data_IF_139624866081
#
_entry.id   IF_139624866081
#
_cell.length_a   1.000
_cell.length_b   1.000
_cell.length_c   1.000
_cell.angle_alpha   90.00
_cell.angle_beta   90.00
_cell.angle_gamma   90.00
#
_symmetry.space_group_name_H-M   'P 1'
#
loop_
_entity.id
_entity.type
_entity.pdbx_description
1 polymer ?
#
# COMPACT_ATOMS: atom_id res chain seq x y z
N UNK A 1 4.84 -35.28 41.31
CA UNK A 1 4.13 -34.68 42.06
C UNK A 1 3.91 -33.13 43.31
N UNK A 2 5.34 -32.99 42.88
CA UNK A 2 6.14 -31.63 43.19
C UNK A 2 4.93 -30.45 42.66
N UNK A 3 5.26 -30.50 41.49
CA UNK A 3 4.56 -29.07 40.33
C UNK A 3 3.04 -29.20 40.53
N UNK A 4 2.68 -30.50 41.18
CA UNK A 4 0.83 -30.05 41.13
C UNK A 4 0.83 -29.83 42.25
N UNK A 5 1.20 -29.13 43.42
CA UNK A 5 1.05 -28.95 45.06
C UNK A 5 1.72 -27.65 44.31
N UNK A 6 2.61 -26.77 43.64
CA UNK A 6 2.38 -25.62 43.60
C UNK A 6 1.62 -24.48 42.94
N UNK A 7 1.04 -25.17 41.10
CA UNK A 7 -0.21 -25.44 40.69
C UNK A 7 -1.38 -25.16 41.80
N UNK A 8 -1.71 -26.11 42.42
CA UNK A 8 -2.85 -25.61 43.57
C UNK A 8 -2.54 -24.60 44.80
N UNK A 9 -1.46 -24.21 45.05
CA UNK A 9 -1.06 -22.70 46.11
C UNK A 9 -1.32 -21.69 44.88
N UNK A 10 -1.04 -22.02 43.68
CA UNK A 10 -1.04 -20.59 43.27
C UNK A 10 -2.62 -20.30 42.38
N UNK A 11 -3.65 -21.44 42.16
CA UNK A 11 -4.47 -21.73 41.71
C UNK A 11 -5.71 -20.89 42.84
N UNK A 12 -5.45 -21.51 44.56
CA UNK A 12 -6.23 -21.14 45.76
C UNK A 12 -5.59 -19.49 45.94
N UNK A 13 -4.39 -18.51 45.77
CA UNK A 13 -4.01 -17.19 45.96
C UNK A 13 -5.32 -16.65 44.85
N UNK A 14 -5.73 -17.11 43.76
CA UNK A 14 -5.62 -16.37 42.39
C UNK A 14 -7.54 -16.43 43.06
N UNK A 15 -8.02 -17.96 43.60
CA UNK A 15 -9.52 -17.65 44.34
C UNK A 15 -9.68 -16.34 45.24
N UNK A 16 -8.46 -16.95 46.14
CA UNK A 16 -8.74 -15.97 47.24
C UNK A 16 -8.62 -14.21 46.77
N UNK A 17 -8.27 -14.05 45.87
CA UNK A 17 -7.80 -13.04 45.32
C UNK A 17 -9.12 -12.48 44.22
N UNK A 18 -9.89 -13.36 43.32
CA UNK A 18 -10.95 -13.10 43.06
C UNK A 18 -12.33 -12.97 44.27
N UNK A 19 -12.69 -13.68 45.10
CA UNK A 19 -13.43 -13.75 46.35
C UNK A 19 -13.44 -12.58 46.93
N UNK A 20 -12.22 -11.82 47.34
CA UNK A 20 -12.16 -10.73 47.96
C UNK A 20 -12.62 -9.28 47.03
N UNK A 21 -12.96 -9.53 45.74
CA UNK A 21 -13.38 -8.05 45.10
C UNK A 21 -14.77 -8.09 45.04
N UNK A 22 -15.20 -9.10 45.36
CA UNK A 22 -17.30 -8.88 45.70
C UNK A 22 -17.81 -8.74 47.20
N UNK A 23 -18.56 -8.01 47.15
CA UNK A 23 -18.96 -7.38 48.04
C UNK A 23 -18.03 -6.55 49.26
N UNK A 24 -17.82 -5.70 48.80
CA UNK A 24 -18.08 -3.81 49.29
C UNK A 24 -18.34 -3.19 48.50
N UNK A 25 -19.19 -3.12 47.28
CA UNK A 25 -19.96 -1.79 46.75
C UNK A 25 -20.94 -1.42 47.41
N UNK A 26 -20.77 -0.22 48.13
CA UNK A 26 -21.94 0.95 49.08
C UNK A 26 -23.14 0.97 47.70
N UNK A 27 -24.31 0.58 48.37
CA UNK A 27 -25.10 1.25 47.92
C UNK A 27 -25.39 2.69 47.19
N UNK A 28 -24.90 2.87 46.16
CA UNK A 28 -25.10 4.34 45.41
C UNK A 28 -25.11 4.44 43.50
N UNK A 29 -26.34 4.05 43.22
CA UNK A 29 -26.32 4.15 42.00
C UNK A 29 -26.53 5.60 41.79
N UNK A 30 -25.35 5.76 41.30
CA UNK A 30 -24.93 7.29 40.84
C UNK A 30 -25.37 7.45 39.71
N UNK A 31 -27.13 8.03 40.13
CA UNK A 31 -27.71 8.51 38.56
C UNK A 31 -26.92 9.36 37.44
N UNK A 32 -26.90 9.00 36.53
CA UNK A 32 -25.98 9.94 35.79
C UNK A 32 -24.88 9.06 34.79
N UNK A 33 -24.60 8.21 35.01
CA UNK A 33 -22.98 7.26 34.32
C UNK A 33 -23.76 6.44 33.33
N UNK A 34 -23.79 6.25 32.19
CA UNK A 34 -24.06 5.81 31.26
C UNK A 34 -23.41 4.36 30.65
N UNK A 35 -23.58 3.77 30.29
CA UNK A 35 -22.61 1.88 29.46
C UNK A 35 -22.75 1.98 27.84
N UNK A 36 -21.53 2.37 27.12
CA UNK A 36 -21.53 1.96 25.94
C UNK A 36 -20.39 1.02 25.47
N UNK A 37 -20.55 -0.03 24.88
CA UNK A 37 -19.56 -1.25 24.40
C UNK A 37 -18.79 -1.28 25.45
N UNK A 38 -19.21 -1.61 26.60
CA UNK A 38 -18.55 -2.51 27.53
C UNK A 38 -18.30 -1.20 28.12
N UNK A 39 -17.93 -0.54 27.84
CA UNK A 39 -17.19 1.11 28.28
C UNK A 39 -18.15 2.22 29.46
N UNK A 40 -17.63 2.34 30.66
CA UNK A 40 -18.60 3.24 31.25
C UNK A 40 -18.55 4.39 31.23
N UNK A 41 -19.06 5.49 30.87
CA UNK A 41 -19.12 6.85 31.20
C UNK A 41 -19.82 7.71 32.32
N UNK A 42 -19.05 8.61 32.46
CA UNK A 42 -19.78 9.81 33.48
C UNK A 42 -20.98 10.25 32.81
N UNK A 43 -21.80 11.39 34.23
CA UNK A 43 -22.55 12.01 33.35
C UNK A 43 -21.92 12.96 32.66
N UNK A 44 -22.57 13.54 31.34
CA UNK A 44 -21.86 14.80 30.35
C UNK A 44 -20.51 14.34 29.75
N UNK A 45 -20.19 13.31 29.72
CA UNK A 45 -19.27 12.85 29.04
C UNK A 45 -19.44 12.38 27.78
N UNK A 46 -18.35 13.32 26.51
CA UNK A 46 -18.96 12.81 25.35
C UNK A 46 -17.41 11.85 24.96
N UNK A 47 -17.68 11.39 23.78
CA UNK A 47 -17.02 10.18 23.23
C UNK A 47 -16.87 10.17 21.35
N UNK A 48 -16.27 9.51 21.31
CA UNK A 48 -16.23 9.22 19.78
C UNK A 48 -16.11 7.44 19.18
N UNK A 49 -17.72 6.91 19.04
CA UNK A 49 -17.18 5.71 18.40
C UNK A 49 -16.78 5.18 16.61
N UNK A 50 -16.80 6.06 15.94
CA UNK A 50 -16.34 6.25 14.49
C UNK A 50 -15.89 7.78 14.48
N UNK A 51 -14.84 7.59 12.98
CA UNK A 51 -14.74 9.18 12.85
C UNK A 51 -16.55 10.02 12.30
N UNK A 52 -17.24 9.61 12.37
CA UNK A 52 -18.58 10.47 12.08
C UNK A 52 -19.51 10.22 12.89
N UNK A 53 -19.50 10.02 13.99
CA UNK A 53 -20.39 9.77 14.99
C UNK A 53 -19.89 9.69 16.64
N UNK A 54 -20.68 11.10 17.15
CA UNK A 54 -19.96 11.59 18.62
C UNK A 54 -21.56 11.24 19.23
N UNK A 55 -21.04 10.38 20.55
CA UNK A 55 -22.15 10.23 21.68
C UNK A 55 -21.43 10.81 22.97
N UNK A 56 -22.73 11.34 23.67
CA UNK A 56 -22.57 12.20 25.11
C UNK A 56 -23.74 10.99 26.23
N UNK A 57 -23.07 11.81 26.97
CA UNK A 57 -23.88 10.54 28.44
C UNK A 57 -24.76 11.85 28.66
N UNK A 58 -26.34 11.32 28.96
CA UNK A 58 -26.96 12.61 29.59
C UNK A 58 -27.95 11.57 30.62
N UNK A 59 -27.76 11.93 31.51
CA UNK A 59 -28.65 11.55 33.01
C UNK A 59 -28.93 9.79 32.56
N UNK A 60 -27.37 9.43 32.98
CA UNK A 60 -27.97 7.20 32.18
C UNK A 60 -28.19 7.41 30.54
N UNK A 61 -28.46 7.67 30.09
CA UNK A 61 -28.68 7.69 28.47
C UNK A 61 -27.80 8.28 27.47
N UNK A 62 -27.32 6.96 26.67
CA UNK A 62 -26.40 7.76 25.61
C UNK A 62 -27.23 8.15 24.35
N UNK A 63 -26.58 9.88 24.35
CA UNK A 63 -27.20 10.17 23.37
C UNK A 63 -25.88 10.40 21.88
N UNK A 64 -26.49 10.10 20.96
CA UNK A 64 -25.42 9.69 19.98
C UNK A 64 -26.08 10.88 18.47
N UNK A 65 -24.91 11.38 18.49
CA UNK A 65 -24.86 12.24 17.38
C UNK A 65 -24.10 12.28 16.05
N UNK A 66 -24.59 12.06 15.06
CA UNK A 66 -24.00 11.55 13.07
C UNK A 66 -23.07 12.90 13.11
N UNK A 67 -22.08 12.66 12.91
CA UNK A 67 -21.06 14.55 12.96
C UNK A 67 -21.45 15.13 11.10
N UNK A 68 -22.24 15.94 11.18
CA UNK A 68 -23.23 16.54 10.01
C UNK A 68 -22.23 17.69 9.30
N UNK A 69 -21.37 16.60 8.17
CA UNK A 69 -20.32 17.27 7.64
C UNK A 69 -20.80 18.66 6.51
N UNK A 70 -20.12 19.78 6.58
CA UNK A 70 -20.54 21.06 5.68
C UNK A 70 -20.54 20.34 4.34
N UNK A 71 -21.12 20.89 3.97
CA UNK A 71 -21.40 21.62 2.22
C UNK A 71 -20.49 21.71 1.37
N UNK A 72 -19.68 20.21 0.89
CA UNK A 72 -18.94 20.57 -0.22
C UNK A 72 -18.83 21.31 -1.35
N UNK A 73 -18.50 22.57 -1.66
CA UNK A 73 -18.73 23.78 -2.86
C UNK A 73 -17.86 23.29 -3.96
N UNK A 74 -17.30 22.28 -4.11
CA UNK A 74 -16.28 22.27 -5.20
C UNK A 74 -16.54 20.99 -6.17
N UNK A 75 -15.40 20.92 -7.30
CA UNK A 75 -16.25 20.11 -8.32
C UNK A 75 -15.70 18.83 -7.77
N UNK A 76 -14.21 18.49 -7.68
CA UNK A 76 -13.04 17.30 -7.17
C UNK A 76 -13.06 17.27 -6.08
N UNK A 77 -14.13 16.57 -5.14
CA UNK A 77 -14.27 16.37 -3.76
C UNK A 77 -14.17 14.85 -3.24
N UNK A 78 -13.52 14.98 -2.29
CA UNK A 78 -12.59 13.80 -1.98
C UNK A 78 -13.03 13.36 0.15
N UNK A 79 -12.58 12.16 0.51
CA UNK A 79 -12.95 12.29 1.78
C UNK A 79 -11.09 11.51 1.82
N UNK A 80 -10.56 12.61 2.98
CA UNK A 80 -9.32 11.29 3.03
C UNK A 80 -9.27 10.50 3.94
N UNK A 81 -8.61 9.34 4.33
CA UNK A 81 -8.36 8.25 5.15
C UNK A 81 -8.26 8.49 6.89
N UNK A 82 -9.71 8.14 7.26
CA UNK A 82 -9.62 8.90 8.56
C UNK A 82 -10.67 9.25 8.98
N UNK A 83 -10.61 10.59 7.98
CA UNK A 83 -11.61 11.82 7.85
C UNK A 83 -13.33 11.64 7.96
N UNK A 84 -14.11 11.98 8.36
CA UNK A 84 -15.46 12.03 8.27
C UNK A 84 -15.79 12.34 7.04
N UNK A 85 -15.35 13.94 6.74
CA UNK A 85 -15.83 14.96 5.51
C UNK A 85 -14.89 15.14 4.62
N UNK A 86 -15.29 15.37 3.60
CA UNK A 86 -14.50 15.54 2.01
C UNK A 86 -13.75 17.08 1.90
N UNK A 87 -13.34 17.13 1.20
CA UNK A 87 -12.12 18.55 0.73
C UNK A 87 -11.54 18.32 -0.72
N UNK A 88 -10.59 19.25 -1.29
CA UNK A 88 -10.98 19.94 -2.54
C UNK A 88 -9.20 19.97 -2.91
N UNK A 89 -9.10 19.85 -4.70
CA UNK A 89 -7.56 19.68 -4.59
C UNK A 89 -7.01 20.05 -6.43
N UNK A 90 -5.87 20.92 -6.26
CA UNK A 90 -5.40 22.02 -7.44
C UNK A 90 -5.44 21.73 -8.79
N UNK A 91 -5.93 23.58 -9.89
CA UNK A 91 -5.58 23.96 -10.99
C UNK A 91 -5.52 25.85 -10.98
N UNK A 92 -5.01 26.57 -11.65
CA UNK A 92 -4.56 27.90 -11.36
C UNK A 92 -5.50 29.22 -12.37
N UNK A 93 -6.11 30.11 -11.10
CA UNK A 93 -6.12 31.90 -11.38
C UNK A 93 -6.85 31.91 -10.54
N UNK A 94 -6.83 32.65 -9.78
CA UNK A 94 -7.06 33.35 -8.65
C UNK A 94 -8.48 34.28 -8.16
N UNK A 95 -9.19 34.86 -9.54
CA UNK A 95 -10.46 34.95 -9.63
C UNK A 95 -11.44 33.97 -10.40
N UNK A 96 -10.54 33.36 -11.21
CA UNK A 96 -11.41 31.91 -11.70
C UNK A 96 -12.03 30.65 -11.11
N UNK A 97 -11.20 30.83 -9.62
CA UNK A 97 -11.32 30.15 -8.47
C UNK A 97 -13.20 29.87 -8.20
N UNK A 98 -13.58 30.73 -8.82
CA UNK A 98 -15.39 30.72 -8.33
C UNK A 98 -15.82 30.58 -10.03
N UNK A 99 -17.31 29.37 -10.55
CA UNK A 99 -17.80 29.49 -11.10
C UNK A 99 -18.73 30.74 -11.05
N UNK A 100 -19.41 31.03 -12.28
CA UNK A 100 -20.46 31.61 -12.55
C UNK A 100 -21.75 31.56 -11.22
N UNK A 101 -22.31 32.78 -10.50
CA UNK A 101 -23.64 32.13 -10.15
C UNK A 101 -24.57 31.67 -10.76
N UNK A 102 -25.40 30.53 -10.01
CA UNK A 102 -26.24 30.55 -10.76
C UNK A 102 -27.39 31.72 -10.55
N UNK A 103 -28.70 31.94 -11.48
CA UNK A 103 -30.09 32.25 -11.25
C UNK A 103 -30.30 32.26 -10.17
N UNK A 104 -31.19 33.30 -9.38
CA UNK A 104 -32.29 33.54 -8.38
C UNK A 104 -32.88 32.41 -8.43
N UNK A 105 -33.51 31.98 -7.20
CA UNK A 105 -34.42 30.96 -6.75
C UNK A 105 -35.69 31.22 -7.24
N UNK A 106 -36.94 30.79 -7.13
CA UNK A 106 -38.45 31.61 -6.78
C UNK A 106 -38.90 32.03 -5.76
N UNK A 107 -39.46 32.65 -5.16
CA UNK A 107 -39.55 32.87 -3.71
C UNK A 107 -40.51 31.92 -3.38
N UNK A 108 -39.66 31.65 -1.95
CA UNK A 108 -39.64 30.64 -1.12
C UNK A 108 -41.61 30.51 -0.32
N UNK A 109 -41.55 31.51 -0.44
CA UNK A 109 -43.64 31.98 0.01
C UNK A 109 -43.93 33.03 -0.70
N UNK A 110 -45.70 32.85 -0.24
CA UNK A 110 -46.29 33.56 -1.28
C UNK A 110 -47.07 34.53 -0.56
N UNK A 111 -46.10 35.42 1.18
CA UNK A 111 -46.02 36.02 2.42
C UNK A 111 -45.58 36.09 2.83
N UNK A 112 -45.16 37.27 3.58
CA UNK A 112 -44.08 37.05 4.89
C UNK A 112 -42.50 37.57 4.05
N UNK A 113 -41.88 36.93 5.00
CA UNK A 113 -40.26 37.07 4.90
C UNK A 113 -40.05 35.66 4.23
N UNK A 114 -39.93 36.26 2.87
CA UNK A 114 -39.68 35.19 1.81
C UNK A 114 -37.63 34.63 1.90
N UNK A 115 -37.46 34.19 1.14
CA UNK A 115 -35.75 34.06 0.59
C UNK A 115 -35.62 33.64 -0.53
N UNK A 116 -34.72 34.13 -1.44
CA UNK A 116 -34.06 33.63 -2.93
C UNK A 116 -32.65 33.63 -2.49
N UNK A 117 -32.42 32.18 -3.65
CA UNK A 117 -30.85 32.22 -3.37
C UNK A 117 -30.37 31.63 -4.49
N UNK A 118 -29.18 32.18 -4.79
CA UNK A 118 -28.19 31.36 -5.73
C UNK A 118 -26.70 30.62 -5.24
N UNK A 119 -26.62 29.78 -5.94
CA UNK A 119 -24.93 29.36 -5.70
C UNK A 119 -24.22 29.18 -6.76
N UNK A 120 -22.89 29.07 -6.19
CA UNK A 120 -21.93 29.09 -6.89
C UNK A 120 -20.70 27.95 -6.34
N UNK A 121 -20.33 27.03 -7.40
CA UNK A 121 -19.43 26.20 -6.81
C UNK A 121 -17.61 26.50 -7.06
N UNK A 122 -16.92 26.57 -6.19
CA UNK A 122 -15.27 26.71 -5.98
C UNK A 122 -14.49 25.96 -5.89
N UNK A 123 -13.45 26.09 -7.47
CA UNK A 123 -12.15 25.07 -7.56
C UNK A 123 -11.71 25.68 -6.04
N UNK A 124 -11.27 25.02 -5.39
CA UNK A 124 -10.76 24.93 -3.71
C UNK A 124 -9.18 24.45 -4.20
N UNK A 125 -8.82 24.75 -5.17
CA UNK A 125 -7.75 23.97 -5.80
C UNK A 125 -6.59 24.26 -5.52
N UNK A 126 -6.22 25.03 -6.23
CA UNK A 126 -4.93 25.90 -6.30
C UNK A 126 -5.41 27.12 -5.66
N UNK A 127 -6.79 27.65 -5.94
CA UNK A 127 -7.42 28.71 -5.29
C UNK A 127 -8.01 28.89 -4.01
N UNK A 128 -7.65 29.42 -3.43
CA UNK A 128 -8.09 30.26 -1.87
C UNK A 128 -9.41 31.01 -2.44
N UNK A 129 -10.29 30.40 -2.82
CA UNK A 129 -11.74 31.10 -2.52
C UNK A 129 -12.17 31.60 -1.39
N UNK A 130 -12.24 33.21 -1.48
CA UNK A 130 -12.62 33.80 -0.20
C UNK A 130 -14.12 34.34 -0.78
N UNK A 131 -14.89 34.52 0.36
CA UNK A 131 -16.53 34.93 0.10
C UNK A 131 -17.39 33.72 0.09
N UNK A 132 -18.91 33.55 0.28
CA UNK A 132 -19.25 32.54 0.10
C UNK A 132 -20.04 31.49 -1.02
N UNK A 133 -20.10 30.48 -0.92
CA UNK A 133 -20.86 29.70 -1.81
C UNK A 133 -21.86 29.99 -2.10
N UNK A 134 -22.92 30.60 -0.92
CA UNK A 134 -24.32 30.75 -1.48
C UNK A 134 -24.36 31.90 -1.01
N UNK A 135 -25.24 32.72 -1.95
CA UNK A 135 -26.00 33.77 -1.45
C UNK A 135 -27.13 34.13 -1.33
N UNK A 136 -27.70 34.88 0.02
CA UNK A 136 -29.55 34.50 0.26
C UNK A 136 -29.91 35.88 0.29
N UNK A 137 -30.89 36.09 -0.31
CA UNK A 137 -31.14 37.25 0.10
C UNK A 137 -32.76 37.15 0.66
N UNK A 138 -33.13 38.36 1.61
CA UNK A 138 -34.36 38.02 2.32
C UNK A 138 -35.41 39.27 1.29
N UNK A 139 -36.78 38.64 0.78
CA UNK A 139 -37.94 39.65 0.36
C UNK A 139 -38.82 39.46 1.25
N UNK A 140 -39.31 41.20 1.46
CA UNK A 140 -39.57 41.14 2.34
C UNK A 140 -41.11 41.47 1.64
N UNK A 141 -42.57 40.26 1.80
CA UNK A 141 -44.12 40.37 1.32
C UNK A 141 -44.44 40.46 2.89
N UNK A 142 -45.88 41.10 1.86
CA UNK A 142 -47.12 41.47 3.24
C UNK A 142 -46.68 40.61 4.51
N UNK A 143 -47.25 41.01 5.76
CA UNK A 143 -47.03 39.86 6.48
C UNK A 143 -47.81 38.87 6.65
N UNK A 144 -47.88 37.40 6.63
CA UNK A 144 -48.49 36.51 7.38
C UNK A 144 -48.96 36.52 8.68
N UNK A 145 -50.29 35.88 8.34
CA UNK A 145 -50.84 35.93 10.01
C UNK A 145 -49.80 34.72 10.91
N UNK A 146 -49.81 35.01 12.20
CA UNK A 146 -49.04 34.52 13.15
C UNK A 146 -48.77 33.24 13.83
N UNK A 147 -49.95 32.40 13.31
CA UNK A 147 -50.86 31.46 13.68
C UNK A 147 -50.49 30.05 13.10
N UNK A 148 -49.88 30.27 11.96
CA UNK A 148 -50.15 29.39 10.62
C UNK A 148 -48.94 28.09 10.61
N UNK A 149 -49.32 26.89 11.26
CA UNK A 149 -48.22 26.13 10.64
C UNK A 149 -47.45 25.37 9.61
N UNK A 150 -46.52 25.62 9.68
CA UNK A 150 -45.76 25.83 8.28
C UNK A 150 -45.09 24.19 8.03
N UNK A 151 -45.04 23.25 7.35
CA UNK A 151 -44.21 22.53 6.69
C UNK A 151 -43.18 22.70 6.06
N UNK A 152 -41.49 22.31 6.42
CA UNK A 152 -40.75 22.84 5.36
C UNK A 152 -40.72 22.16 3.47
N UNK A 153 -39.86 22.98 3.31
CA UNK A 153 -40.23 22.13 1.83
C UNK A 153 -38.65 22.12 1.25
N UNK A 154 -37.90 21.64 0.34
CA UNK A 154 -36.40 21.60 -0.01
C UNK A 154 -35.89 22.88 -0.79
N UNK A 155 -34.99 22.86 -0.57
CA UNK A 155 -34.11 23.97 -1.60
C UNK A 155 -34.32 23.45 -2.81
N UNK A 156 -33.69 24.02 -3.99
CA UNK A 156 -33.20 23.08 -5.14
C UNK A 156 -32.04 22.48 -4.86
N UNK A 157 -31.88 21.89 -6.03
CA UNK A 157 -30.30 21.55 -5.52
C UNK A 157 -29.25 22.09 -6.06
N UNK A 158 -27.79 21.57 -4.89
CA UNK A 158 -27.15 22.81 -5.75
C UNK A 158 -26.37 21.67 -7.28
N UNK A 159 -25.39 23.05 -7.99
CA UNK A 159 -24.37 22.10 -9.05
C UNK A 159 -23.67 20.92 -8.30
N UNK A 160 -23.55 20.01 -9.47
CA UNK A 160 -22.89 18.76 -9.04
C UNK A 160 -21.68 19.18 -8.72
N UNK A 161 -21.56 18.50 -8.01
CA UNK A 161 -19.63 18.40 -8.08
C UNK A 161 -18.76 17.64 -9.20
N UNK A 162 -17.37 17.51 -9.32
CA UNK A 162 -17.02 17.01 -10.28
C UNK A 162 -16.58 15.62 -9.44
N UNK A 163 -15.69 14.93 -10.69
CA UNK A 163 -15.25 13.49 -10.04
C UNK A 163 -14.51 13.30 -8.69
N UNK A 164 -15.26 13.01 -7.57
CA UNK A 164 -14.21 12.33 -6.44
C UNK A 164 -12.92 11.53 -6.98
N UNK A 165 -11.95 11.28 -8.07
CA UNK A 165 -11.23 10.81 -8.40
C UNK A 165 -10.33 11.53 -9.80
N UNK A 166 -8.95 11.88 -10.11
CA UNK A 166 -8.29 12.59 -11.10
C UNK A 166 -8.29 11.68 -12.08
N UNK A 167 -8.60 9.92 -11.83
CA UNK A 167 -8.33 9.02 -12.92
C UNK A 167 -9.26 7.75 -12.18
N UNK A 168 -10.33 6.96 -13.62
CA UNK A 168 -10.37 5.91 -12.85
C UNK A 168 -11.91 5.98 -12.59
N UNK A 169 -12.68 5.47 -11.86
CA UNK A 169 -14.07 5.75 -11.86
C UNK A 169 -14.21 6.10 -10.28
N UNK A 170 -15.17 7.20 -10.32
CA UNK A 170 -15.61 8.05 -8.92
C UNK A 170 -17.01 8.42 -8.64
N UNK A 171 -17.11 9.30 -7.87
CA UNK A 171 -18.74 9.80 -7.68
C UNK A 171 -18.35 11.56 -7.86
N UNK A 172 -19.67 11.98 -8.13
CA UNK A 172 -19.79 13.56 -7.95
C UNK A 172 -21.27 13.49 -6.99
N UNK A 173 -21.12 14.68 -6.37
CA UNK A 173 -22.47 14.83 -5.28
C UNK A 173 -22.92 15.88 -5.67
N UNK A 174 -24.59 16.25 -5.35
CA UNK A 174 -24.91 16.91 -4.89
C UNK A 174 -25.82 17.29 -4.00
N UNK A 175 -26.66 18.43 -3.31
CA UNK A 175 -27.30 18.41 -1.88
C UNK A 175 -28.43 19.35 -2.11
N UNK A 176 -29.25 19.32 -1.03
CA UNK A 176 -30.50 20.57 -0.74
C UNK A 176 -30.70 20.47 0.55
N UNK A 177 -31.55 21.70 1.14
CA UNK A 177 -31.52 21.83 1.85
C UNK A 177 -33.12 21.86 2.66
N UNK A 178 -33.11 21.52 3.84
CA UNK A 178 -34.70 21.71 4.23
C UNK A 178 -34.99 23.21 4.61
N UNK A 179 -35.12 24.00 4.10
CA UNK A 179 -34.90 25.12 4.66
C UNK A 179 -36.45 26.38 3.20
N UNK A 180 -36.71 25.99 2.37
CA UNK A 180 -37.56 26.77 1.16
C UNK A 180 -39.09 26.10 1.26
N UNK A 181 -39.93 26.62 2.12
CA UNK A 181 -39.46 27.45 3.61
C UNK A 181 -39.15 26.44 4.75
N UNK A 182 -38.76 27.13 6.11
CA UNK A 182 -38.32 26.24 7.23
C UNK A 182 -39.35 25.51 7.59
N UNK A 183 -39.30 23.96 8.47
CA UNK A 183 -40.41 23.99 9.23
C UNK A 183 -40.63 24.74 10.30
N UNK A 184 -41.87 26.01 10.81
CA UNK A 184 -42.49 26.08 11.89
C UNK A 184 -43.50 25.73 12.48
N UNK A 185 -43.85 25.60 13.95
CA UNK A 185 -44.77 25.62 14.90
C UNK A 185 -45.36 23.91 14.64
N UNK A 186 -43.90 22.76 14.77
CA UNK A 186 -44.79 21.77 14.41
C UNK A 186 -44.62 21.07 13.43
N UNK A 187 -44.96 21.77 11.85
CA UNK A 187 -44.59 21.18 11.27
C UNK A 187 -43.59 19.95 10.52
N UNK A 188 -44.68 19.55 9.46
CA UNK A 188 -42.97 18.55 9.33
C UNK A 188 -41.83 18.87 8.55
N UNK A 189 -41.30 18.28 8.52
CA UNK A 189 -39.62 18.09 8.27
C UNK A 189 -39.84 17.66 6.51
N UNK A 190 -38.94 17.84 5.79
CA UNK A 190 -39.06 17.64 4.52
C UNK A 190 -38.83 15.89 4.33
N UNK A 191 -39.08 15.42 3.71
CA UNK A 191 -39.28 13.86 3.21
C UNK A 191 -38.24 13.81 2.40
N UNK A 192 -37.30 12.57 2.27
CA UNK A 192 -36.56 12.16 1.24
C UNK A 192 -34.98 12.52 1.24
N UNK A 193 -34.05 12.24 0.32
CA UNK A 193 -32.74 12.69 0.98
C UNK A 193 -32.05 14.05 0.37
N UNK A 194 -31.21 14.82 1.42
CA UNK A 194 -30.71 15.72 1.41
C UNK A 194 -29.13 15.65 0.43
N UNK A 195 -29.17 14.62 -0.42
CA UNK A 195 -27.42 14.74 -0.77
C UNK A 195 -28.09 12.92 -1.64
N UNK A 196 -27.41 13.79 -3.26
CA UNK A 196 -27.52 12.59 -4.12
C UNK A 196 -25.84 12.42 -4.32
N UNK A 197 -25.74 11.13 -4.74
CA UNK A 197 -24.43 10.88 -5.38
C UNK A 197 -24.66 10.34 -6.72
N UNK A 198 -23.63 10.75 -7.95
CA UNK A 198 -23.61 9.81 -9.35
C UNK A 198 -22.38 9.53 -9.51
N UNK A 199 -22.37 8.29 -10.10
CA UNK A 199 -20.77 7.90 -10.66
C UNK A 199 -20.25 8.77 -12.32
N UNK A 200 -18.98 9.31 -11.61
CA UNK A 200 -18.30 9.63 -12.78
C UNK A 200 -16.84 9.15 -13.29
N UNK A 201 -16.71 9.12 -14.87
CA UNK A 201 -15.56 7.95 -14.92
C UNK A 201 -14.47 9.24 -16.13
N UNK A 202 -13.52 8.95 -15.64
CA UNK A 202 -12.10 10.03 -15.75
C UNK A 202 -11.03 8.59 -16.59
N UNK A 203 -9.86 9.22 -17.10
CA UNK A 203 -8.94 8.44 -17.91
C UNK A 203 -8.36 7.42 -16.82
N UNK A 204 -7.74 6.16 -17.53
CA UNK A 204 -7.24 5.07 -16.47
C UNK A 204 -6.46 5.79 -15.74
N UNK A 205 -6.44 4.81 -14.76
CA UNK A 205 -5.26 5.36 -13.96
C UNK A 205 -3.85 4.98 -14.00
N UNK A 206 -2.55 5.68 -13.92
CA UNK A 206 -1.07 5.01 -14.36
C UNK A 206 -0.90 3.81 -13.22
N UNK A 207 -0.92 2.60 -14.21
CA UNK A 207 -0.37 1.29 -13.57
C UNK A 207 1.03 1.67 -13.43
N UNK A 208 2.23 2.16 -12.68
CA UNK A 208 3.39 1.75 -12.86
C UNK A 208 3.54 -0.04 -12.74
N UNK A 209 5.43 0.46 -13.47
CA UNK A 209 5.54 -1.15 -13.66
C UNK A 209 5.99 -1.40 -12.33
N UNK A 210 6.18 -2.72 -12.21
CA UNK A 210 7.18 -3.68 -11.04
C UNK A 210 7.60 -5.03 -11.90
N UNK A 211 8.75 -5.33 -11.00
CA UNK A 211 9.46 -6.54 -11.47
C UNK A 211 8.74 -7.43 -11.39
N UNK A 212 8.84 -8.30 -12.53
CA UNK A 212 8.43 -9.71 -12.46
C UNK A 212 9.50 -10.43 -11.99
N UNK A 213 9.36 -12.06 -11.56
CA UNK A 213 10.30 -12.82 -10.71
C UNK A 213 11.85 -12.68 -12.13
N UNK A 214 13.00 -12.98 -11.12
CA UNK A 214 13.85 -13.44 -11.80
C UNK A 214 14.01 -15.27 -12.60
N UNK A 215 14.75 -14.62 -13.72
CA UNK A 215 15.09 -16.07 -14.57
C UNK A 215 15.76 -16.87 -13.50
N UNK A 216 15.63 -18.45 -13.53
CA UNK A 216 16.92 -18.94 -13.60
C UNK A 216 18.02 -18.26 -13.69
N UNK A 217 18.79 -18.87 -13.00
CA UNK A 217 20.59 -18.08 -13.55
C UNK A 217 20.45 -19.22 -14.89
N UNK A 218 21.84 -18.75 -15.70
CA UNK A 218 22.33 -19.54 -16.74
C UNK A 218 22.98 -20.42 -16.25
N UNK A 219 23.25 -21.47 -17.69
CA UNK A 219 24.29 -22.47 -17.02
C UNK A 219 25.43 -21.55 -17.55
N UNK A 220 26.37 -21.91 -16.24
CA UNK A 220 27.94 -21.59 -16.17
C UNK A 220 28.65 -22.05 -17.72
N UNK A 221 29.15 -21.02 -18.37
CA UNK A 221 30.05 -20.75 -19.34
C UNK A 221 30.99 -21.77 -19.67
N UNK A 222 32.19 -22.08 -17.95
CA UNK A 222 32.73 -22.58 -18.16
C UNK A 222 32.58 -23.62 -16.48
N UNK A 223 33.45 -24.66 -16.81
CA UNK A 223 33.58 -26.09 -15.53
C UNK A 223 34.28 -25.62 -14.61
N UNK A 224 35.20 -24.91 -14.58
CA UNK A 224 36.32 -24.20 -13.55
C UNK A 224 37.02 -23.21 -13.94
N UNK A 225 37.81 -22.48 -12.93
CA UNK A 225 38.07 -21.32 -13.00
C UNK A 225 37.42 -19.99 -13.10
N UNK A 226 35.88 -20.07 -12.41
CA UNK A 226 35.48 -18.47 -11.98
C UNK A 226 34.60 -18.28 -13.48
N UNK A 227 33.47 -18.93 -13.93
CA UNK A 227 32.71 -18.27 -15.23
C UNK A 227 31.89 -16.93 -14.68
N UNK A 228 31.32 -16.27 -15.43
CA UNK A 228 30.27 -15.45 -14.97
C UNK A 228 28.58 -15.92 -15.86
N UNK A 229 28.01 -16.55 -14.70
CA UNK A 229 26.46 -16.37 -15.16
C UNK A 229 26.25 -15.25 -15.52
N UNK A 230 24.65 -15.58 -15.81
CA UNK A 230 23.74 -14.51 -15.99
C UNK A 230 21.89 -15.09 -15.55
N UNK A 231 21.68 -13.71 -14.97
CA UNK A 231 19.82 -14.01 -15.37
C UNK A 231 18.79 -12.66 -15.63
N UNK A 232 17.87 -12.41 -15.93
CA UNK A 232 17.01 -11.80 -16.47
C UNK A 232 15.85 -11.67 -15.55
N UNK A 233 14.84 -10.62 -15.79
CA UNK A 233 13.60 -10.42 -15.05
C UNK A 233 12.90 -9.25 -16.26
N UNK A 234 11.48 -9.43 -15.99
CA UNK A 234 11.00 -8.48 -17.16
C UNK A 234 10.09 -7.24 -16.23
N UNK A 235 9.92 -6.14 -16.59
CA UNK A 235 9.32 -5.53 -15.95
C UNK A 235 7.28 -5.27 -16.70
N UNK A 236 6.85 -6.48 -16.15
CA UNK A 236 5.58 -7.24 -16.62
C UNK A 236 4.72 -7.67 -15.26
N UNK A 237 5.21 -7.28 -13.84
CA UNK A 237 4.33 -7.27 -12.62
C UNK A 237 3.69 -6.35 -11.58
N UNK A 238 3.34 -5.29 -12.07
CA UNK A 238 2.29 -4.95 -13.46
C UNK A 238 3.36 -4.88 -14.42
N UNK A 239 3.17 -4.47 -15.83
CA UNK A 239 3.59 -4.23 -16.71
C UNK A 239 2.96 -2.26 -17.08
N UNK A 240 4.13 -1.31 -17.02
CA UNK A 240 3.70 -0.01 -17.07
C UNK A 240 2.07 0.16 -17.96
N UNK A 241 1.56 0.65 -17.50
CA UNK A 241 -0.01 1.22 -18.84
C UNK A 241 -0.47 2.54 -18.11
N UNK A 242 -0.91 3.12 -19.24
CA UNK A 242 -1.15 5.04 -18.74
C UNK A 242 -0.56 5.69 -18.40
N UNK A 243 0.72 5.33 -19.32
CA UNK A 243 1.57 7.12 -17.88
C UNK A 243 2.14 6.92 -16.95
N UNK A 244 2.22 5.23 -16.50
CA UNK A 244 2.84 4.90 -15.28
C UNK A 244 4.25 4.43 -15.03
N UNK A 245 4.82 4.84 -14.12
CA UNK A 245 6.58 4.69 -14.33
C UNK A 245 6.77 3.73 -14.81
N UNK A 246 7.84 3.50 -15.78
CA UNK A 246 9.02 1.96 -15.59
C UNK A 246 9.73 1.49 -14.66
N UNK A 247 9.97 0.39 -14.85
CA UNK A 247 10.73 -0.34 -13.24
C UNK A 247 11.81 0.20 -12.89
N UNK A 248 12.09 0.46 -11.98
CA UNK A 248 13.06 0.82 -10.85
C UNK A 248 14.34 -0.51 -11.04
N UNK A 249 16.02 -0.11 -11.26
CA UNK A 249 16.62 -1.03 -11.13
C UNK A 249 17.16 -1.88 -12.47
N UNK A 250 18.06 -3.05 -12.30
CA UNK A 250 18.78 -3.44 -13.22
C UNK A 250 17.92 -4.68 -13.88
N UNK A 251 17.63 -5.18 -15.02
CA UNK A 251 16.96 -5.83 -16.16
C UNK A 251 17.94 -6.79 -15.95
N UNK A 252 19.08 -7.28 -15.50
CA UNK A 252 19.65 -7.78 -15.52
C UNK A 252 20.66 -8.12 -14.36
N UNK A 253 20.81 -9.30 -13.93
CA UNK A 253 22.16 -9.87 -13.10
C UNK A 253 23.09 -10.69 -13.58
N UNK A 254 24.40 -10.58 -13.02
CA UNK A 254 25.85 -11.60 -13.01
C UNK A 254 26.21 -11.73 -11.60
N UNK A 255 26.63 -13.11 -11.85
CA UNK A 255 27.25 -13.67 -10.72
C UNK A 255 28.52 -14.59 -11.26
N UNK A 256 29.22 -14.80 -10.49
CA UNK A 256 30.72 -15.89 -10.81
C UNK A 256 29.94 -17.46 -10.19
N UNK A 257 30.78 -18.32 -10.84
CA UNK A 257 30.30 -19.92 -10.93
C UNK A 257 31.17 -20.48 -11.57
N UNK A 258 31.39 -21.86 -10.73
CA UNK A 258 32.06 -22.65 -10.65
C UNK A 258 33.77 -21.97 -10.44
N UNK A 259 33.64 -21.52 -9.07
CA UNK A 259 35.29 -20.86 -8.98
C UNK A 259 36.32 -22.27 -8.55
N UNK A 260 36.06 -22.74 -8.29
CA UNK A 260 37.19 -24.37 -8.03
C UNK A 260 38.28 -24.11 -9.37
N UNK A 261 39.63 -24.42 -8.99
CA UNK A 261 40.47 -24.32 -9.69
C UNK A 261 40.11 -25.29 -10.76
N UNK A 262 41.04 -25.17 -12.03
CA UNK A 262 40.90 -26.04 -13.25
C UNK A 262 42.07 -27.06 -12.61
N UNK A 263 41.63 -27.93 -13.24
CA UNK A 263 42.71 -29.42 -13.27
C UNK A 263 44.40 -29.06 -13.93
N UNK A 264 44.84 -29.24 -13.39
CA UNK A 264 46.21 -28.86 -13.58
C UNK A 264 47.14 -30.05 -14.64
N UNK A 265 47.56 -29.75 -16.09
CA UNK A 265 47.95 -30.65 -16.56
C UNK A 265 49.04 -30.38 -16.76
N UNK A 266 49.92 -31.59 -15.88
CA UNK A 266 51.27 -31.66 -15.79
C UNK A 266 51.80 -31.69 -17.26
N UNK A 267 51.31 -32.44 -18.29
CA UNK A 267 52.02 -33.01 -18.97
C UNK A 267 52.07 -32.11 -20.35
N UNK A 268 51.36 -30.96 -19.52
CA UNK A 268 52.07 -29.75 -21.24
C UNK A 268 53.08 -29.12 -21.21
N UNK A 269 53.52 -29.00 -20.06
CA UNK A 269 55.04 -29.23 -20.20
C UNK A 269 56.27 -29.72 -20.62
N UNK A 270 56.11 -31.19 -21.27
CA UNK A 270 56.49 -32.18 -21.86
C UNK A 270 57.55 -32.66 -20.85
N UNK A 271 57.31 -32.79 -19.63
CA UNK A 271 58.29 -33.33 -18.70
C UNK A 271 58.86 -34.42 -18.81
N UNK A 272 58.64 -35.34 -19.98
CA UNK A 272 58.81 -36.78 -20.33
C UNK A 272 59.70 -36.83 -21.30
N UNK A 273 61.25 -37.97 -21.00
CA UNK A 273 61.90 -38.25 -22.48
C UNK A 273 60.96 -38.41 -23.71
N UNK A 274 61.45 -37.82 -24.68
CA UNK A 274 60.77 -38.15 -26.36
C UNK A 274 60.15 -39.41 -26.38
N UNK A 275 58.88 -40.26 -26.39
CA UNK A 275 58.54 -41.68 -26.80
C UNK A 275 58.13 -42.00 -25.50
N UNK A 276 57.97 -41.33 -24.46
CA UNK A 276 57.78 -41.86 -22.67
C UNK A 276 56.37 -41.59 -22.77
N UNK A 277 55.41 -42.20 -22.61
CA UNK A 277 53.84 -41.77 -22.32
C UNK A 277 53.76 -41.10 -20.89
N UNK A 278 53.65 -39.97 -20.82
CA UNK A 278 53.18 -38.64 -20.01
C UNK A 278 51.47 -38.91 -19.69
N UNK A 279 51.29 -39.62 -18.22
CA UNK A 279 50.33 -39.21 -17.51
C UNK A 279 49.95 -37.74 -16.30
N UNK A 280 49.45 -37.00 -16.63
CA UNK A 280 48.86 -36.27 -15.61
C UNK A 280 47.63 -37.16 -14.84
N UNK A 281 47.37 -36.39 -13.48
CA UNK A 281 46.69 -36.17 -12.46
C UNK A 281 45.75 -35.15 -11.93
N UNK A 282 44.39 -35.04 -11.62
CA UNK A 282 43.77 -34.21 -11.14
C UNK A 282 44.56 -33.03 -10.42
N UNK A 283 45.27 -33.73 -9.75
CA UNK A 283 45.79 -32.76 -8.29
C UNK A 283 47.28 -31.92 -9.05
N UNK A 284 47.51 -31.72 -10.54
CA UNK A 284 48.35 -31.38 -11.19
C UNK A 284 49.55 -32.68 -10.93
N UNK A 285 49.77 -33.40 -10.24
CA UNK A 285 51.03 -34.54 -10.22
C UNK A 285 51.12 -35.27 -11.59
N UNK A 286 51.91 -35.64 -12.13
CA UNK A 286 52.43 -36.27 -13.40
C UNK A 286 53.22 -37.06 -13.08
N UNK A 287 53.26 -38.32 -14.00
CA UNK A 287 54.70 -39.36 -14.26
C UNK A 287 54.54 -39.86 -15.63
N UNK A 288 55.63 -40.24 -15.98
CA UNK A 288 55.96 -40.88 -17.14
C UNK A 288 56.00 -42.59 -17.10
N UNK A 289 55.72 -42.89 -18.16
CA UNK A 289 55.60 -44.37 -18.62
C UNK A 289 57.17 -44.64 -18.74
N UNK A 290 57.33 -46.33 -18.81
CA UNK A 290 59.00 -46.49 -19.32
C UNK A 290 59.48 -45.78 -20.67
N UNK A 291 60.68 -46.00 -20.22
CA UNK A 291 61.52 -45.60 -21.63
C UNK A 291 61.39 -46.67 -22.58
N UNK A 292 61.56 -45.92 -24.03
CA UNK A 292 61.19 -46.73 -25.35
C UNK A 292 62.34 -47.60 -24.81
N UNK A 293 62.30 -48.90 -26.50
CA UNK A 293 63.13 -49.91 -26.38
C UNK A 293 64.39 -49.42 -26.66
N UNK A 294 65.26 -49.77 -26.40
CA UNK A 294 66.89 -49.45 -26.79
C UNK A 294 67.01 -48.78 -25.46
N UNK A 295 66.30 -48.12 -24.38
CA UNK A 295 66.15 -46.95 -23.72
C UNK A 295 65.88 -47.60 -21.95
N UNK A 296 67.33 -47.20 -21.12
CA UNK A 296 66.94 -47.87 -19.62
C UNK A 296 66.86 -46.07 -18.78
N UNK A 297 65.88 -46.70 -18.13
CA UNK A 297 65.54 -45.20 -16.56
C UNK A 297 64.10 -45.11 -16.31
N UNK A 298 63.92 -43.94 -16.13
CA UNK A 298 62.50 -44.05 -15.02
C UNK A 298 61.85 -42.98 -16.00
N UNK A 299 62.00 -42.66 -17.29
CA UNK A 299 60.91 -42.35 -18.55
C UNK A 299 61.13 -40.70 -18.72
N UNK A 300 61.78 -40.03 -17.07
CA UNK A 300 62.12 -38.76 -17.36
C UNK A 300 63.16 -38.89 -17.81
N UNK A 301 64.33 -39.89 -17.59
CA UNK A 301 65.73 -39.69 -18.18
C UNK A 301 65.72 -40.94 -18.41
N UNK A 302 66.06 -41.08 -19.61
CA UNK A 302 66.60 -42.51 -20.44
C UNK A 302 67.74 -42.07 -20.90
N UNK A 303 68.38 -43.47 -21.15
CA UNK A 303 69.82 -43.54 -21.63
C UNK A 303 69.54 -44.66 -22.09
N UNK A 304 70.13 -45.08 -23.57
CA UNK A 304 70.76 -45.38 -24.59
C UNK A 304 71.36 -47.04 -23.64
N UNK A 305 70.65 -48.16 -24.21
CA UNK A 305 71.52 -49.13 -23.32
C UNK A 305 72.51 -49.59 -24.13
N UNK A 306 73.79 -50.15 -23.16
CA UNK A 306 74.83 -50.72 -24.60
C UNK A 306 74.19 -52.05 -24.62
N UNK A 307 74.07 -52.61 -25.27
CA UNK A 307 73.29 -53.90 -25.54
C UNK A 307 74.89 -54.89 -26.11
N UNK A 308 75.76 -54.25 -26.08
CA UNK A 308 77.33 -54.99 -25.81
C UNK A 308 78.25 -55.55 -25.47
N UNK A 309 77.33 -54.56 -23.29
CA UNK A 309 77.56 -55.07 -22.38
C UNK A 309 76.82 -55.75 -22.00
N UNK A 310 75.77 -56.07 -21.52
CA UNK A 310 74.62 -56.71 -21.46
C UNK A 310 74.21 -57.93 -22.32
N UNK A 311 74.30 -58.21 -23.17
CA UNK A 311 75.09 -59.71 -23.99
C UNK A 311 76.20 -59.99 -24.48
N UNK A 312 76.96 -60.47 -23.85
CA UNK A 312 78.37 -60.76 -24.33
C UNK A 312 78.37 -61.32 -25.84
N UNK A 313 77.55 -61.78 -26.24
CA UNK A 313 77.86 -62.20 -27.40
C UNK A 313 77.26 -61.66 -28.90
N UNK A 314 76.93 -60.06 -28.90
CA UNK A 314 76.28 -59.45 -29.83
C UNK A 314 76.89 -58.18 -30.74
N UNK A 315 78.31 -58.37 -29.71
CA UNK A 315 78.96 -57.39 -30.38
C UNK A 315 80.61 -57.43 -30.88
N UNK A 316 80.67 -57.07 -32.40
CA UNK A 316 82.00 -57.35 -32.57
C UNK A 316 83.34 -56.78 -32.04
N UNK A 317 83.89 -57.50 -31.27
CA UNK A 317 85.02 -57.14 -30.82
C UNK A 317 86.38 -56.78 -31.99
N UNK A 318 86.58 -56.05 -32.24
CA UNK A 318 88.03 -55.76 -33.32
C UNK A 318 89.03 -56.18 -32.02
N UNK A 319 89.48 -57.56 -32.66
CA UNK A 319 91.15 -58.02 -31.51
C UNK A 319 91.91 -57.04 -32.59
#
# INVERSE_FOLDING_TARGET
FIELQSLRALVTKVEISVNNMELNAPHNIKKGICLHNNVVYENTAEWTTDSCTTCTCQNSAVMCHKVSCPLMPCSNATVPDGECCPRCWPSDSADDAWSPWSEWTTFSTTCGNGIQQRGRSCDRINHLCEGSSVQTRICNMQECDKRFRQNGAWSHWSPWSSCSVTCGSGLITRIRLCNSPLPQMGGKTCEGEARENMSCQKSPCPINGNWGPWSPWDACPITCGGGIQKRSRLCNNPEPKFGGKECIGDATATQMCNKQDCPIDGCLSNPCFAGSKCTSFPDGSWKCGPCPVGYQGNGITCKDIDECQEVPDTCFVLG
#
